data_IF_292047684955
#
_entry.id   IF_292047684955
#
_cell.length_a   1.000
_cell.length_b   1.000
_cell.length_c   1.000
_cell.angle_alpha   90.00
_cell.angle_beta   90.00
_cell.angle_gamma   90.00
#
_symmetry.space_group_name_H-M   'P 1'
#
loop_
_entity.id
_entity.type
_entity.pdbx_description
1 polymer ?
#
# COMPACT_ATOMS: atom_id res chain seq x y z
N UNK A 1 -30.47 -18.23 0.22
CA UNK A 1 -29.84 -16.71 1.97
C UNK A 1 -28.48 -16.73 0.91
N UNK A 2 -27.95 -15.12 0.89
CA UNK A 2 -27.18 -14.62 0.59
C UNK A 2 -25.66 -14.56 2.19
N UNK A 3 -25.24 -15.78 1.88
CA UNK A 3 -24.20 -15.70 2.88
C UNK A 3 -23.12 -14.18 3.12
N UNK A 4 -23.76 -13.68 4.44
CA UNK A 4 -23.04 -12.71 4.94
C UNK A 4 -21.38 -13.14 5.42
N UNK A 5 -20.48 -12.97 4.64
CA UNK A 5 -19.16 -13.35 5.06
C UNK A 5 -18.27 -12.77 5.90
N UNK A 6 -17.69 -13.11 7.22
CA UNK A 6 -17.63 -12.24 8.31
C UNK A 6 -16.56 -11.42 7.62
N UNK A 7 -16.24 -10.11 8.39
CA UNK A 7 -15.18 -8.78 7.71
C UNK A 7 -13.94 -9.59 7.76
N UNK A 8 -13.16 -9.66 7.36
CA UNK A 8 -11.97 -10.22 7.11
C UNK A 8 -11.29 -9.62 8.53
N UNK A 9 -10.18 -10.48 9.28
CA UNK A 9 -9.73 -10.20 11.00
C UNK A 9 -8.77 -9.03 10.62
N UNK A 10 -8.33 -9.02 9.46
CA UNK A 10 -7.05 -8.22 9.37
C UNK A 10 -7.16 -7.25 8.10
N UNK A 11 -7.08 -5.95 8.07
CA UNK A 11 -6.74 -5.23 7.20
C UNK A 11 -6.58 -3.75 7.35
N UNK A 12 -6.12 -2.99 7.29
CA UNK A 12 -5.93 -1.30 7.07
C UNK A 12 -6.40 -0.93 6.71
N UNK A 13 -7.03 0.47 6.85
CA UNK A 13 -7.46 1.69 6.15
C UNK A 13 -6.00 2.73 6.37
N UNK A 14 -5.96 3.47 5.12
CA UNK A 14 -5.50 4.83 4.95
C UNK A 14 -6.16 5.81 4.08
N UNK A 15 -5.97 7.03 4.75
CA UNK A 15 -6.85 7.93 4.47
C UNK A 15 -6.04 8.98 3.05
N UNK A 16 -6.76 9.22 2.15
CA UNK A 16 -6.05 9.79 1.15
C UNK A 16 -5.64 11.05 1.42
N UNK A 17 -4.56 11.71 1.31
CA UNK A 17 -4.13 12.95 0.83
C UNK A 17 -4.73 14.13 0.54
N UNK A 18 -5.95 13.98 -0.41
CA UNK A 18 -6.47 15.05 -0.98
C UNK A 18 -7.88 15.12 -0.28
N UNK A 19 -8.14 14.27 0.70
CA UNK A 19 -9.15 14.67 1.81
C UNK A 19 -9.68 13.45 2.59
N UNK A 20 -10.03 13.64 3.78
CA UNK A 20 -10.92 12.96 4.58
C UNK A 20 -12.00 12.30 3.84
N UNK A 21 -12.41 12.21 3.47
CA UNK A 21 -13.56 11.88 2.60
C UNK A 21 -13.47 10.66 1.79
N UNK A 22 -12.19 10.34 1.91
CA UNK A 22 -11.11 8.90 1.07
C UNK A 22 -10.96 7.95 1.53
N UNK A 23 -11.07 7.28 1.42
CA UNK A 23 -9.99 5.79 2.36
C UNK A 23 -9.40 4.75 1.02
N UNK A 24 -8.10 4.10 1.32
CA UNK A 24 -8.09 2.97 0.69
C UNK A 24 -8.11 1.85 1.96
N UNK A 25 -9.06 0.84 1.42
CA UNK A 25 -8.83 0.05 2.35
C UNK A 25 -8.25 -1.30 2.04
N UNK A 26 -7.29 -1.98 2.61
CA UNK A 26 -6.54 -3.50 2.23
C UNK A 26 -7.53 -4.55 3.14
N UNK A 27 -7.36 -5.32 2.79
CA UNK A 27 -7.86 -6.68 3.58
C UNK A 27 -7.84 -8.24 3.14
N UNK A 28 -7.50 -9.14 3.57
CA UNK A 28 -7.15 -9.98 3.54
C UNK A 28 -8.17 -11.22 3.69
N UNK A 29 -8.08 -12.31 2.74
CA UNK A 29 -9.13 -13.37 2.23
C UNK A 29 -8.06 -15.01 2.04
N UNK A 30 -8.06 -15.72 3.26
CA UNK A 30 -7.11 -16.36 3.26
C UNK A 30 -7.72 -17.73 2.20
N UNK A 31 -9.10 -18.14 2.55
CA UNK A 31 -9.45 -18.91 2.22
C UNK A 31 -9.69 -18.57 0.36
N UNK A 32 -9.50 -17.99 -0.20
CA UNK A 32 -9.33 -17.62 -1.64
C UNK A 32 -7.98 -16.94 -1.82
N UNK A 33 -6.74 -17.04 -0.89
CA UNK A 33 -5.72 -16.80 -1.12
C UNK A 33 -5.47 -15.04 -1.94
N UNK A 34 -5.82 -14.32 -1.33
CA UNK A 34 -6.51 -13.23 -2.22
C UNK A 34 -6.28 -11.67 -1.18
N UNK A 35 -5.49 -11.00 -1.73
CA UNK A 35 -5.71 -9.22 -0.98
C UNK A 35 -6.63 -8.39 -1.77
N UNK A 36 -7.53 -7.64 -1.41
CA UNK A 36 -8.70 -7.36 -1.70
C UNK A 36 -7.87 -5.60 -1.11
N UNK A 37 -7.58 -4.70 -2.16
CA UNK A 37 -7.50 -3.39 -2.19
C UNK A 37 -8.47 -2.71 -2.64
N UNK A 38 -8.95 -1.62 -1.74
CA UNK A 38 -10.42 -1.30 -2.19
C UNK A 38 -10.29 0.61 -2.02
N UNK A 39 -11.28 1.30 -2.96
CA UNK A 39 -11.37 2.98 -2.93
C UNK A 39 -12.59 2.79 -2.43
N UNK A 40 -12.92 3.92 -1.25
CA UNK A 40 -13.71 4.45 -0.44
C UNK A 40 -14.19 5.94 -0.96
N UNK A 41 -15.01 6.28 -0.93
CA UNK A 41 -15.33 8.02 -0.82
C UNK A 41 -16.82 7.94 0.16
N UNK A 42 -17.09 9.01 1.23
CA UNK A 42 -18.34 8.81 1.83
C UNK A 42 -18.90 7.92 2.02
N UNK A 43 -18.01 6.79 2.55
CA UNK A 43 -18.38 4.97 2.84
C UNK A 43 -19.00 4.67 1.85
N UNK A 44 -18.79 4.69 0.31
CA UNK A 44 -19.10 4.06 -0.74
C UNK A 44 -17.85 3.88 -1.42
N UNK A 45 -18.02 2.14 -1.77
CA UNK A 45 -16.98 1.41 -2.40
C UNK A 45 -16.69 1.96 -3.54
N UNK A 46 -15.91 2.65 -4.31
CA UNK A 46 -16.00 3.52 -6.40
C UNK A 46 -14.88 3.17 -6.88
N UNK A 47 -14.01 1.62 -6.28
CA UNK A 47 -13.03 0.76 -6.53
C UNK A 47 -12.55 -0.16 -6.70
N UNK A 48 -12.37 -1.36 -6.52
CA UNK A 48 -11.24 -2.41 -6.00
C UNK A 48 -10.02 -3.26 -6.77
N UNK A 49 -9.61 -3.86 -6.40
CA UNK A 49 -8.38 -4.36 -6.92
C UNK A 49 -7.94 -5.82 -5.85
N UNK A 50 -8.25 -6.65 -6.93
CA UNK A 50 -7.75 -8.37 -6.17
C UNK A 50 -6.68 -8.66 -6.41
N UNK A 51 -5.40 -8.71 -5.84
CA UNK A 51 -4.11 -8.92 -5.77
C UNK A 51 -4.19 -10.69 -5.15
N UNK A 52 -3.32 -11.37 -6.03
CA UNK A 52 -3.04 -12.77 -5.66
C UNK A 52 -2.09 -12.85 -4.73
N UNK A 53 -2.34 -13.76 -3.39
CA UNK A 53 -1.61 -14.04 -2.85
C UNK A 53 0.10 -14.03 -2.82
N UNK A 54 0.34 -14.44 -3.62
CA UNK A 54 1.59 -15.15 -4.77
C UNK A 54 1.96 -13.67 -4.66
N UNK A 55 1.43 -12.58 -5.31
CA UNK A 55 2.07 -11.16 -5.76
C UNK A 55 2.59 -10.33 -4.80
N UNK A 56 1.80 -10.70 -3.29
CA UNK A 56 1.98 -9.56 -2.05
C UNK A 56 3.41 -9.65 -1.87
N UNK A 57 4.26 -10.40 -1.91
CA UNK A 57 5.88 -10.01 -1.68
C UNK A 57 5.96 -9.21 -2.55
N UNK A 58 5.93 -8.82 -3.81
CA UNK A 58 6.30 -8.26 -4.96
C UNK A 58 5.88 -6.58 -4.53
N UNK A 59 4.50 -6.47 -4.47
CA UNK A 59 3.89 -5.13 -4.40
C UNK A 59 4.83 -4.69 -2.83
N UNK A 60 5.14 -5.56 -1.77
CA UNK A 60 5.34 -5.05 -0.68
C UNK A 60 6.87 -4.63 -0.89
N UNK A 61 7.52 -5.43 -1.56
CA UNK A 61 9.12 -5.11 -2.03
C UNK A 61 9.01 -3.93 -2.90
N UNK A 62 8.41 -3.45 -3.97
CA UNK A 62 8.16 -2.47 -4.42
C UNK A 62 8.11 -0.71 -3.68
N UNK A 63 7.35 -1.42 -2.30
CA UNK A 63 6.69 0.02 -1.39
C UNK A 63 8.28 0.09 -0.59
N UNK A 64 8.49 -0.93 -0.14
CA UNK A 64 10.18 -0.38 0.66
C UNK A 64 10.90 0.30 -0.14
N UNK A 65 11.09 -0.34 -1.63
CA UNK A 65 11.98 -0.01 -2.26
C UNK A 65 12.00 1.28 -2.68
N UNK A 66 10.71 2.03 -2.22
CA UNK A 66 10.21 3.61 -2.87
C UNK A 66 10.78 4.44 -1.50
N UNK A 67 10.52 3.59 -0.33
CA UNK A 67 10.59 4.42 0.51
C UNK A 67 12.59 4.05 1.23
N UNK A 68 12.89 3.50 0.41
CA UNK A 68 14.75 3.60 0.36
C UNK A 68 14.86 4.95 -0.88
N UNK A 69 14.69 4.84 -1.41
CA UNK A 69 15.27 5.77 -2.77
C UNK A 69 14.19 7.09 -1.83
N UNK A 70 13.54 7.51 -1.26
CA UNK A 70 13.01 8.49 -0.96
C UNK A 70 13.83 8.98 0.30
N UNK A 71 14.78 8.22 1.07
CA UNK A 71 15.38 8.40 2.47
C UNK A 71 16.67 8.22 1.81
N UNK A 72 17.25 7.59 0.69
CA UNK A 72 18.82 8.24 0.02
C UNK A 72 19.22 9.37 -0.21
N UNK A 73 19.31 10.31 0.71
CA UNK A 73 19.85 11.84 0.91
C UNK A 73 21.26 11.48 -0.06
N UNK A 74 21.41 11.87 -0.94
CA UNK A 74 22.61 12.24 -1.51
C UNK A 74 23.79 12.96 -0.56
N UNK A 75 24.53 11.99 0.16
CA UNK A 75 25.55 12.51 0.71
C UNK A 75 26.65 12.96 -0.71
N UNK A 76 26.79 14.28 -0.66
CA UNK A 76 27.79 14.96 -1.06
C UNK A 76 29.13 14.73 -0.37
N UNK A 77 29.50 13.94 -0.77
CA UNK A 77 31.69 13.99 -0.56
C UNK A 77 31.21 15.02 -1.17
N UNK A 78 32.08 16.62 -0.01
CA UNK A 78 33.22 17.51 -0.42
C UNK A 78 34.21 17.07 -1.14
N UNK A 79 34.56 17.10 -2.10
CA UNK A 79 35.88 16.89 -3.28
C UNK A 79 36.67 17.14 -2.28
N UNK A 80 37.72 16.46 -1.62
CA UNK A 80 38.66 16.53 -0.81
C UNK A 80 39.85 16.98 -2.09
N UNK A 81 40.12 18.28 -2.27
CA UNK A 81 41.55 18.50 -2.03
C UNK A 81 42.08 18.69 -3.37
N UNK A 82 41.41 19.69 -4.45
CA UNK A 82 42.21 20.60 -5.84
C UNK A 82 43.37 21.14 -4.68
N UNK A 83 44.40 20.61 -4.60
CA UNK A 83 45.94 21.50 -4.36
C UNK A 83 46.86 20.88 -5.39
N UNK A 84 46.36 22.67 -5.80
CA UNK A 84 47.85 22.65 -6.88
C UNK A 84 47.73 24.22 -7.18
#
# INVERSE_FOLDING_TARGET
MTAVRPLPRTGSIFFDARGDERALRVSWHEEADLVVVSLWRDNVCTGSFRLAGDDVADLVDTLVNVLRQRHAVPSVRPALGDTG
#
